data_IF_607396823516
#
_entry.id   IF_607396823516
#
_cell.length_a   1.000
_cell.length_b   1.000
_cell.length_c   1.000
_cell.angle_alpha   90.00
_cell.angle_beta   90.00
_cell.angle_gamma   90.00
#
_symmetry.space_group_name_H-M   'P 1'
#
loop_
_entity.id
_entity.type
_entity.pdbx_description
1 polymer ?
#
# COMPACT_ATOMS: atom_id res chain seq x y z
N UNK A 1 4.96 7.39 69.34
CA UNK A 1 6.31 8.45 68.83
C UNK A 1 6.73 7.92 67.91
N UNK A 2 6.39 8.56 66.77
CA UNK A 2 7.01 8.30 65.16
C UNK A 2 8.07 8.57 65.25
N UNK A 3 9.09 7.72 64.18
CA UNK A 3 10.19 8.08 63.41
C UNK A 3 9.92 7.45 61.79
N UNK A 4 9.30 7.97 61.17
CA UNK A 4 9.52 7.76 59.67
C UNK A 4 11.23 8.24 59.04
N UNK A 5 10.97 7.02 57.86
CA UNK A 5 12.05 7.40 57.06
C UNK A 5 11.99 6.62 55.92
N UNK A 6 11.64 7.36 54.90
CA UNK A 6 11.12 6.94 53.28
C UNK A 6 12.59 5.84 52.99
N UNK A 7 11.81 4.61 52.25
CA UNK A 7 12.54 3.65 51.30
C UNK A 7 11.82 5.10 50.08
N UNK A 8 13.10 5.95 49.34
CA UNK A 8 12.71 6.00 47.82
C UNK A 8 12.92 4.90 46.86
N UNK A 9 11.93 4.60 46.06
CA UNK A 9 12.05 3.55 45.29
C UNK A 9 12.08 4.05 44.14
N UNK A 10 13.53 3.80 43.23
CA UNK A 10 13.72 4.45 41.88
C UNK A 10 13.30 3.61 40.81
N UNK A 11 11.90 4.32 40.63
CA UNK A 11 11.15 3.91 39.53
C UNK A 11 11.96 4.32 38.28
N UNK A 12 12.77 3.54 37.25
CA UNK A 12 13.68 4.16 36.14
C UNK A 12 12.09 3.88 35.17
N UNK A 13 11.77 4.59 34.27
CA UNK A 13 11.18 4.25 33.02
C UNK A 13 12.45 4.04 32.06
N UNK A 14 12.15 2.50 31.70
CA UNK A 14 13.00 1.79 30.84
C UNK A 14 12.06 2.69 29.18
N UNK A 15 12.27 4.03 28.74
CA UNK A 15 11.71 4.14 27.77
C UNK A 15 12.59 3.59 25.92
N UNK A 16 12.17 2.29 25.79
CA UNK A 16 12.41 2.28 24.81
C UNK A 16 12.15 2.58 23.81
N UNK A 17 12.26 3.63 23.26
CA UNK A 17 12.40 4.63 22.43
C UNK A 17 13.13 3.78 20.88
N UNK A 18 12.53 2.26 20.38
CA UNK A 18 12.70 1.62 19.39
C UNK A 18 12.11 2.36 17.81
N UNK A 19 12.96 3.48 17.70
CA UNK A 19 12.94 4.09 16.29
C UNK A 19 12.71 2.82 15.24
N UNK A 20 11.25 2.17 14.75
CA UNK A 20 11.47 1.13 13.87
C UNK A 20 11.69 2.07 12.66
N UNK A 21 12.40 1.87 11.36
CA UNK A 21 12.62 2.35 10.17
C UNK A 21 11.12 2.31 9.53
N UNK A 22 10.41 2.95 10.08
CA UNK A 22 8.89 3.09 9.52
C UNK A 22 9.13 4.96 9.31
N UNK A 23 9.17 5.05 7.51
CA UNK A 23 9.58 6.28 6.83
C UNK A 23 9.38 7.50 7.51
N UNK A 24 10.29 7.60 8.00
CA UNK A 24 11.09 9.08 8.70
C UNK A 24 12.05 9.17 7.73
N UNK A 25 11.85 10.04 6.63
CA UNK A 25 12.29 10.48 5.95
C UNK A 25 12.42 11.88 6.26
N UNK A 26 14.00 12.01 7.15
CA UNK A 26 14.60 13.33 7.30
C UNK A 26 14.41 13.98 6.04
N UNK A 27 14.28 15.04 5.57
CA UNK A 27 14.73 16.02 4.33
C UNK A 27 16.04 15.35 4.49
N UNK A 28 17.01 15.55 3.28
CA UNK A 28 17.67 15.08 2.66
C UNK A 28 18.45 17.04 2.46
N UNK A 29 20.10 16.69 3.29
CA UNK A 29 20.69 17.81 2.46
C UNK A 29 20.43 18.52 1.39
N UNK A 30 19.98 20.05 0.89
CA UNK A 30 20.16 19.95 -0.28
C UNK A 30 21.20 20.08 -1.26
N UNK A 31 22.12 19.52 -0.43
CA UNK A 31 23.49 19.80 -1.20
C UNK A 31 24.26 18.22 -1.94
N UNK A 32 23.69 17.32 -1.90
CA UNK A 32 23.76 16.00 -2.29
C UNK A 32 23.64 16.44 -4.21
N UNK A 33 24.44 16.62 -4.66
CA UNK A 33 24.57 16.01 -6.13
C UNK A 33 24.61 14.79 -6.80
N UNK A 34 23.16 14.07 -6.28
CA UNK A 34 23.35 12.60 -6.77
C UNK A 34 23.97 12.81 -8.00
N UNK A 35 25.38 12.13 -8.61
CA UNK A 35 25.55 12.07 -10.11
C UNK A 35 24.46 11.66 -10.86
N UNK A 36 24.48 12.12 -11.91
CA UNK A 36 23.46 11.75 -13.42
C UNK A 36 23.80 10.00 -13.54
N UNK A 37 23.23 9.22 -12.56
CA UNK A 37 22.80 7.61 -13.11
C UNK A 37 21.97 7.63 -14.30
N UNK A 38 22.60 7.38 -15.17
CA UNK A 38 21.68 7.52 -16.53
C UNK A 38 20.32 6.57 -16.78
N UNK A 39 20.25 5.53 -16.16
CA UNK A 39 19.39 4.31 -16.07
C UNK A 39 17.91 4.78 -15.20
N UNK A 40 17.08 5.48 -15.78
CA UNK A 40 15.91 5.57 -15.06
C UNK A 40 14.53 5.23 -16.13
N UNK A 41 13.77 4.11 -16.08
CA UNK A 41 13.71 2.86 -16.99
C UNK A 41 12.13 3.22 -16.81
N UNK A 42 12.02 2.41 -18.16
CA UNK A 42 10.27 1.74 -18.12
C UNK A 42 10.97 0.62 -18.66
N UNK A 43 9.82 -0.89 -18.23
CA UNK A 43 10.03 -2.06 -18.39
C UNK A 43 9.21 -2.88 -18.28
N UNK A 44 9.46 -4.09 -19.02
CA UNK A 44 8.23 -4.94 -19.55
C UNK A 44 8.75 -6.08 -18.38
N UNK A 45 7.74 -6.50 -17.95
CA UNK A 45 7.98 -7.80 -16.82
C UNK A 45 8.20 -9.74 -17.42
N UNK A 46 8.04 -9.21 -18.87
CA UNK A 46 7.95 -10.63 -20.03
C UNK A 46 8.44 -10.99 -20.69
N UNK A 47 10.01 -9.69 -20.40
CA UNK A 47 11.31 -9.85 -21.52
C UNK A 47 11.56 -10.00 -22.97
N UNK A 48 10.05 -8.71 -23.65
CA UNK A 48 9.99 -8.53 -24.79
C UNK A 48 10.78 -7.09 -24.86
N UNK A 49 10.48 -6.57 -24.02
CA UNK A 49 11.45 -4.87 -23.77
C UNK A 49 10.66 -4.01 -25.15
N UNK A 50 9.67 -4.38 -25.29
CA UNK A 50 8.54 -4.25 -26.06
C UNK A 50 7.15 -3.95 -25.59
N UNK A 51 6.02 -2.38 -25.81
CA UNK A 51 5.12 -2.23 -25.38
C UNK A 51 3.79 -2.22 -26.49
N UNK A 52 2.63 -2.88 -26.53
CA UNK A 52 2.10 -3.14 -26.64
C UNK A 52 0.41 -2.31 -26.61
N UNK A 53 0.58 -1.08 -26.88
CA UNK A 53 -0.68 -0.31 -26.31
C UNK A 53 -2.03 -0.72 -26.48
N UNK A 54 -2.15 -2.02 -27.20
CA UNK A 54 -3.77 -2.19 -27.23
C UNK A 54 -4.03 -3.31 -26.25
N UNK A 55 -2.79 -4.27 -26.30
CA UNK A 55 -2.99 -5.15 -25.12
C UNK A 55 -3.21 -4.77 -23.89
N UNK A 56 -4.27 -5.93 -22.66
CA UNK A 56 -4.41 -5.62 -21.57
C UNK A 56 -3.14 -5.40 -21.09
N UNK A 57 -3.19 -4.27 -19.58
CA UNK A 57 -2.09 -3.68 -19.13
C UNK A 57 -2.03 -3.76 -17.91
N UNK A 58 -1.24 -4.14 -17.03
CA UNK A 58 -1.07 -4.16 -15.98
C UNK A 58 0.13 -2.70 -15.64
N UNK A 59 0.12 -1.63 -14.84
CA UNK A 59 0.76 -0.68 -14.76
C UNK A 59 1.37 -0.97 -13.26
N UNK A 60 2.53 -1.13 -13.18
CA UNK A 60 3.34 -1.31 -11.58
C UNK A 60 3.95 0.30 -11.58
N UNK A 61 3.77 0.65 -10.58
CA UNK A 61 4.55 2.53 -10.66
C UNK A 61 6.01 1.89 -9.54
N UNK A 62 6.96 2.54 -9.65
CA UNK A 62 7.47 2.09 -8.23
C UNK A 62 8.27 3.79 -8.26
N UNK A 63 8.15 4.18 -7.10
CA UNK A 63 7.99 5.47 -6.69
C UNK A 63 9.23 5.84 -5.85
N UNK A 64 9.57 6.89 -5.56
CA UNK A 64 10.83 7.35 -4.77
C UNK A 64 11.35 6.68 -3.51
N UNK A 65 12.33 5.86 -3.49
CA UNK A 65 12.97 4.91 -2.93
C UNK A 65 13.88 5.24 -1.70
N UNK A 66 13.77 6.99 -1.81
CA UNK A 66 15.15 7.57 -0.96
C UNK A 66 15.27 6.66 0.43
N UNK A 67 16.28 6.55 0.91
CA UNK A 67 16.19 5.59 1.72
C UNK A 67 15.51 3.96 2.27
N UNK A 68 14.86 3.47 0.86
CA UNK A 68 14.08 2.26 1.10
C UNK A 68 14.91 1.50 0.01
N UNK A 69 15.61 1.98 -0.68
CA UNK A 69 16.28 0.84 -1.46
C UNK A 69 16.03 0.16 -2.47
N UNK A 70 16.35 -1.08 -3.00
CA UNK A 70 15.68 -1.47 -3.70
C UNK A 70 14.01 -2.64 -3.37
N UNK A 71 13.65 -2.28 -2.46
CA UNK A 71 12.35 -2.54 -1.51
C UNK A 71 11.21 -2.86 -2.41
N UNK A 72 10.62 -1.25 -2.60
CA UNK A 72 9.61 -0.68 -3.61
C UNK A 72 9.62 -1.86 -4.89
N UNK A 73 10.76 -1.82 -5.41
CA UNK A 73 11.15 -2.85 -6.55
C UNK A 73 10.90 -4.34 -6.48
N UNK A 74 11.25 -5.16 -5.29
CA UNK A 74 10.85 -6.08 -5.18
C UNK A 74 9.30 -6.01 -4.97
N UNK A 75 8.73 -5.54 -4.57
CA UNK A 75 7.60 -5.72 -4.02
C UNK A 75 6.62 -5.47 -5.21
N UNK A 76 7.19 -4.23 -5.92
CA UNK A 76 6.40 -4.39 -7.21
C UNK A 76 6.86 -5.51 -8.30
N UNK A 77 8.16 -5.75 -7.97
CA UNK A 77 8.38 -7.34 -9.10
C UNK A 77 7.63 -8.76 -8.62
N UNK A 78 6.96 -8.72 -7.41
CA UNK A 78 6.68 -10.02 -6.67
C UNK A 78 4.90 -10.05 -7.22
N UNK A 79 4.54 -8.32 -7.43
CA UNK A 79 2.97 -8.17 -8.06
C UNK A 79 3.10 -8.53 -9.27
N UNK A 80 4.15 -7.98 -10.20
CA UNK A 80 4.35 -8.81 -11.48
C UNK A 80 4.16 -10.02 -11.63
N UNK A 81 4.55 -10.90 -10.71
CA UNK A 81 5.25 -12.45 -11.05
C UNK A 81 3.61 -13.30 -10.88
N UNK A 82 2.98 -12.34 -9.74
CA UNK A 82 1.50 -12.82 -9.35
C UNK A 82 0.19 -12.46 -10.86
N UNK A 83 0.49 -11.12 -11.56
CA UNK A 83 0.08 -11.06 -12.47
C UNK A 83 0.24 -12.36 -13.47
N UNK A 84 2.08 -12.18 -13.70
CA UNK A 84 2.41 -12.93 -14.79
C UNK A 84 1.41 -14.61 -15.01
N UNK A 85 1.01 -14.68 -13.29
CA UNK A 85 0.63 -16.27 -13.05
C UNK A 85 -0.86 -15.94 -13.51
N UNK A 86 -1.13 -15.61 -12.92
CA UNK A 86 -3.20 -14.99 -12.60
C UNK A 86 -3.89 -14.49 -14.34
N UNK A 87 -2.65 -14.11 -15.33
CA UNK A 87 -3.11 -13.39 -16.23
C UNK A 87 -1.87 -13.22 -17.21
N UNK A 88 -1.51 -14.68 -17.95
CA UNK A 88 -0.49 -14.57 -18.82
C UNK A 88 -0.73 -13.66 -20.09
N UNK A 89 -1.94 -13.24 -20.49
CA UNK A 89 -2.11 -12.38 -21.40
C UNK A 89 -2.10 -11.03 -21.50
N UNK A 90 -1.70 -10.79 -20.34
CA UNK A 90 -1.76 -9.25 -19.79
C UNK A 90 -0.13 -8.64 -20.18
N UNK A 91 -0.10 -7.56 -21.01
CA UNK A 91 1.11 -6.88 -20.50
C UNK A 91 1.59 -6.45 -19.45
N UNK A 92 2.73 -6.42 -18.26
CA UNK A 92 2.68 -6.09 -17.46
C UNK A 92 4.39 -5.04 -17.38
N UNK A 93 3.69 -3.72 -17.38
CA UNK A 93 4.35 -2.19 -17.55
C UNK A 93 5.18 -1.78 -16.03
N UNK A 94 6.36 -1.31 -15.87
CA UNK A 94 6.51 -0.99 -14.93
C UNK A 94 7.28 0.27 -15.35
N UNK A 95 6.74 1.59 -14.76
CA UNK A 95 7.51 2.61 -14.87
C UNK A 95 8.12 3.06 -13.17
N UNK A 96 9.93 3.32 -13.48
CA UNK A 96 10.94 2.99 -12.73
C UNK A 96 11.71 4.22 -12.56
N UNK A 97 11.46 5.15 -11.15
CA UNK A 97 12.19 6.36 -11.24
C UNK A 97 13.66 5.95 -10.89
N UNK A 98 14.39 7.09 -11.10
CA UNK A 98 15.91 7.05 -10.95
C UNK A 98 16.66 6.45 -9.91
N UNK A 99 15.84 6.09 -8.33
CA UNK A 99 16.64 5.36 -7.73
C UNK A 99 16.82 4.16 -8.05
N UNK A 100 16.73 3.39 -8.99
CA UNK A 100 16.45 1.55 -9.54
C UNK A 100 17.30 1.34 -10.56
N UNK A 101 18.64 0.87 -10.20
CA UNK A 101 19.73 0.21 -11.25
C UNK A 101 18.89 -0.38 -12.61
N UNK A 102 19.84 -0.38 -12.95
CA UNK A 102 19.20 -1.47 -14.78
C UNK A 102 19.45 -2.94 -14.32
N UNK A 103 20.41 -3.02 -13.40
CA UNK A 103 21.25 -4.73 -12.99
C UNK A 103 20.15 -4.96 -11.84
N UNK A 104 19.23 -4.36 -11.68
CA UNK A 104 18.40 -4.47 -10.35
C UNK A 104 16.86 -4.30 -11.06
N UNK A 105 16.65 -4.36 -11.86
CA UNK A 105 15.29 -3.99 -12.72
C UNK A 105 15.67 -5.45 -13.80
N UNK A 106 16.75 -5.80 -13.74
CA UNK A 106 17.03 -6.84 -14.70
C UNK A 106 17.28 -8.21 -13.59
N UNK A 107 17.82 -8.14 -12.99
CA UNK A 107 17.38 -9.18 -11.65
C UNK A 107 15.89 -9.75 -11.57
N UNK A 108 15.10 -8.36 -11.48
CA UNK A 108 13.72 -8.83 -10.92
C UNK A 108 13.08 -9.69 -12.26
N UNK A 109 13.79 -9.95 -13.70
CA UNK A 109 13.36 -10.26 -14.95
C UNK A 109 12.90 -9.75 -15.64
N UNK A 110 12.85 -8.44 -15.35
CA UNK A 110 11.99 -6.98 -16.43
C UNK A 110 13.64 -6.90 -17.36
N UNK A 111 12.85 -6.36 -18.22
CA UNK A 111 13.61 -6.31 -19.43
C UNK A 111 12.87 -4.71 -19.63
N UNK A 112 14.25 -3.81 -19.71
CA UNK A 112 14.07 -2.36 -20.20
C UNK A 112 13.92 -2.62 -21.64
N UNK A 113 12.73 -1.02 -21.81
CA UNK A 113 11.88 -0.86 -22.80
C UNK A 113 13.26 0.41 -23.58
N UNK A 114 13.47 -0.01 -24.82
CA UNK A 114 14.51 0.89 -25.17
C UNK A 114 14.09 1.61 -26.81
N UNK A 115 13.13 0.89 -27.14
CA UNK A 115 12.53 1.82 -28.70
C UNK A 115 11.60 2.53 -27.83
N UNK A 116 11.30 3.58 -28.82
CA UNK A 116 9.76 4.61 -28.06
C UNK A 116 8.94 3.75 -28.34
N UNK A 117 7.91 3.76 -27.31
CA UNK A 117 6.82 3.11 -27.48
C UNK A 117 5.64 4.23 -27.45
N UNK A 118 6.03 4.94 -26.61
CA UNK A 118 5.52 6.01 -25.74
C UNK A 118 4.82 7.47 -27.13
N UNK A 119 5.27 7.25 -28.67
CA UNK A 119 4.83 8.69 -29.21
C UNK A 119 5.42 9.76 -29.40
N UNK A 120 4.27 10.80 -29.13
CA UNK A 120 5.12 11.96 -28.96
C UNK A 120 5.83 12.08 -27.76
N UNK A 121 5.85 11.34 -26.15
CA UNK A 121 6.54 11.39 -25.21
C UNK A 121 7.86 10.48 -25.14
N UNK A 122 9.20 11.12 -25.08
CA UNK A 122 9.78 10.23 -25.49
C UNK A 122 10.28 9.12 -24.13
N UNK A 123 11.23 8.46 -24.43
CA UNK A 123 11.73 7.27 -22.68
C UNK A 123 12.60 7.89 -22.61
N UNK A 124 13.30 9.24 -23.02
CA UNK A 124 14.14 9.92 -22.44
C UNK A 124 13.30 11.13 -21.71
N UNK A 125 12.18 11.63 -22.04
CA UNK A 125 11.62 12.12 -21.21
C UNK A 125 10.37 11.43 -19.50
N UNK A 126 10.63 9.93 -19.82
CA UNK A 126 9.86 9.20 -18.40
C UNK A 126 11.53 9.18 -17.81
N UNK A 127 12.99 9.39 -18.14
CA UNK A 127 13.93 9.53 -17.08
C UNK A 127 13.90 10.23 -15.69
N UNK A 128 12.95 11.35 -15.92
CA UNK A 128 12.17 11.94 -14.43
C UNK A 128 10.60 12.03 -14.71
N UNK A 129 10.23 11.17 -13.49
CA UNK A 129 9.12 10.61 -13.23
C UNK A 129 8.26 12.39 -12.93
N UNK A 130 7.31 12.77 -13.81
CA UNK A 130 6.86 14.12 -13.54
C UNK A 130 5.66 13.19 -13.46
N UNK A 131 4.12 13.52 -12.25
CA UNK A 131 2.93 13.08 -12.61
C UNK A 131 2.41 13.45 -13.93
N UNK A 132 2.41 14.64 -14.31
CA UNK A 132 1.88 15.32 -15.82
C UNK A 132 2.60 14.28 -17.00
N UNK A 133 3.75 13.78 -16.80
CA UNK A 133 4.07 13.51 -17.75
C UNK A 133 4.06 11.65 -17.90
N UNK A 134 4.29 11.17 -16.40
CA UNK A 134 3.80 10.19 -16.27
C UNK A 134 1.78 9.88 -16.51
N UNK A 135 1.13 10.51 -16.44
CA UNK A 135 -0.23 10.38 -17.08
C UNK A 135 -0.13 10.62 -18.18
N UNK A 136 0.14 11.32 -19.46
CA UNK A 136 0.27 11.54 -20.23
C UNK A 136 1.07 9.96 -21.45
N UNK A 137 1.87 9.43 -20.41
CA UNK A 137 2.42 7.84 -20.82
C UNK A 137 1.59 6.93 -20.55
N UNK A 138 0.45 6.99 -19.53
CA UNK A 138 -0.34 6.36 -19.30
C UNK A 138 -2.07 6.24 -19.94
N UNK A 139 -1.85 7.41 -20.59
CA UNK A 139 -3.41 7.98 -21.42
C UNK A 139 -3.31 7.29 -22.75
N UNK A 140 -2.17 6.40 -22.92
CA UNK A 140 -1.85 5.85 -24.52
C UNK A 140 -2.51 4.55 -24.06
N UNK A 141 -2.16 3.50 -23.28
CA UNK A 141 -3.19 2.32 -22.71
C UNK A 141 -4.51 2.46 -22.67
N UNK A 142 -4.93 2.10 -23.73
CA UNK A 142 -6.57 1.71 -24.10
C UNK A 142 -7.73 0.74 -23.12
N UNK A 143 -6.61 -0.46 -22.05
CA UNK A 143 -7.01 -1.60 -21.57
C UNK A 143 -6.27 -1.43 -20.32
N UNK A 144 -5.97 -0.57 -19.48
CA UNK A 144 -5.57 -0.57 -18.29
C UNK A 144 -6.70 -1.44 -17.23
N UNK A 145 -5.81 -2.45 -16.96
CA UNK A 145 -6.34 -3.64 -15.89
C UNK A 145 -6.20 -3.17 -14.48
N UNK A 146 -5.10 -3.04 -14.01
CA UNK A 146 -4.87 -2.24 -13.14
C UNK A 146 -3.79 -1.42 -12.89
N UNK A 147 -3.30 -0.39 -11.48
CA UNK A 147 -2.50 0.45 -11.82
C UNK A 147 -1.93 -0.02 -10.17
N UNK A 148 -0.76 -0.10 -10.13
CA UNK A 148 -0.20 -0.24 -8.25
C UNK A 148 1.35 0.58 -8.06
N UNK A 149 1.02 1.18 -7.26
CA UNK A 149 2.20 2.23 -6.77
C UNK A 149 3.07 1.46 -5.94
N UNK A 150 4.19 1.59 -5.28
CA UNK A 150 4.81 1.37 -4.60
C UNK A 150 6.31 2.19 -4.21
N UNK A 151 6.42 2.40 -3.12
CA UNK A 151 7.07 3.62 -2.92
C UNK A 151 7.04 4.39 -1.61
N UNK A 152 7.23 5.58 -1.01
CA UNK A 152 7.03 6.48 -0.63
C UNK A 152 5.53 7.45 -1.16
N UNK A 153 4.91 7.97 0.20
CA UNK A 153 3.61 8.55 -0.20
C UNK A 153 3.08 9.35 0.75
N UNK A 154 2.45 10.50 0.17
CA UNK A 154 1.94 11.49 1.12
C UNK A 154 0.26 11.16 1.38
N UNK A 155 -0.59 11.69 2.39
CA UNK A 155 -1.78 12.22 2.13
C UNK A 155 -2.42 12.41 0.64
N UNK A 156 -1.43 13.25 0.40
CA UNK A 156 -2.19 14.01 -1.12
C UNK A 156 -1.47 13.38 -2.66
N UNK A 157 -1.21 12.12 -2.68
CA UNK A 157 -0.36 11.40 -3.55
C UNK A 157 0.55 10.24 -4.09
N UNK A 158 1.31 9.56 -4.49
CA UNK A 158 2.43 8.85 -4.49
C UNK A 158 3.60 9.87 -4.88
N UNK A 159 4.43 9.80 -4.19
CA UNK A 159 6.09 10.40 -4.57
C UNK A 159 6.26 9.23 -5.52
N UNK A 160 6.57 10.63 -7.08
CA UNK A 160 7.10 9.79 -7.95
C UNK A 160 9.08 10.01 -7.67
N UNK A 161 9.77 11.25 -7.66
CA UNK A 161 11.48 11.43 -7.30
C UNK A 161 11.26 11.84 -5.69
N UNK A 162 12.51 11.71 -5.43
CA UNK A 162 12.73 11.79 -4.09
C UNK A 162 13.58 13.71 -4.11
N UNK A 163 13.78 14.09 -5.29
CA UNK A 163 13.98 15.78 -5.41
C UNK A 163 12.56 16.56 -5.50
N UNK A 164 13.05 17.06 -4.44
CA UNK A 164 11.66 18.53 -4.24
C UNK A 164 10.95 19.05 -5.73
N UNK A 165 10.30 19.04 -6.33
CA UNK A 165 9.59 19.85 -7.35
C UNK A 165 8.30 19.78 -7.75
N UNK A 166 7.34 20.93 -7.57
CA UNK A 166 5.78 20.60 -7.62
C UNK A 166 5.75 19.90 -9.22
N UNK A 167 5.09 18.52 -8.93
CA UNK A 167 4.83 17.97 -10.30
C UNK A 167 5.37 16.71 -10.12
N UNK A 168 6.45 16.14 -8.94
CA UNK A 168 7.04 14.78 -8.97
C UNK A 168 5.96 13.80 -7.89
N UNK A 169 4.38 14.43 -8.00
CA UNK A 169 3.51 13.48 -6.79
C UNK A 169 2.90 13.20 -8.42
N UNK A 170 2.46 11.79 -8.20
CA UNK A 170 1.42 11.62 -9.08
C UNK A 170 -0.22 11.65 -7.86
N UNK A 171 -1.05 13.18 -8.33
CA UNK A 171 -1.67 13.61 -7.17
C UNK A 171 -3.24 13.48 -8.57
N UNK A 172 -4.17 13.37 -6.93
CA UNK A 172 -5.71 13.20 -8.02
C UNK A 172 -6.23 14.02 -8.90
N UNK A 173 -5.52 14.85 -8.88
CA UNK A 173 -6.39 16.08 -9.85
C UNK A 173 -5.67 15.66 -11.47
N UNK A 174 -4.77 15.32 -11.58
CA UNK A 174 -4.23 14.87 -13.02
C UNK A 174 -4.53 13.92 -13.68
N UNK A 175 -4.91 12.34 -12.44
CA UNK A 175 -5.54 11.33 -13.24
C UNK A 175 -7.03 11.27 -14.18
N UNK A 176 -7.52 11.80 -13.99
CA UNK A 176 -8.88 11.65 -13.89
C UNK A 176 -9.01 11.44 -15.55
N UNK A 177 -8.18 11.71 -16.49
CA UNK A 177 -7.91 11.75 -18.22
C UNK A 177 -8.04 10.42 -18.31
N UNK A 178 -7.78 9.40 -17.13
CA UNK A 178 -7.50 7.86 -17.83
C UNK A 178 -8.11 7.07 -17.08
N UNK A 179 -9.50 7.79 -16.49
CA UNK A 179 -10.94 7.34 -16.39
C UNK A 179 -11.48 5.99 -17.20
N UNK A 180 -11.52 6.31 -18.85
CA UNK A 180 -11.70 5.60 -19.76
C UNK A 180 -11.27 4.82 -20.03
N UNK A 181 -9.75 4.94 -20.28
CA UNK A 181 -8.72 3.71 -20.45
C UNK A 181 -8.81 2.75 -19.46
N UNK A 182 -9.59 2.60 -18.20
CA UNK A 182 -9.64 1.30 -17.73
C UNK A 182 -10.47 0.53 -18.20
N UNK A 183 -10.24 -1.02 -18.84
CA UNK A 183 -11.13 -2.06 -18.91
C UNK A 183 -11.64 -2.77 -18.09
N UNK A 184 -13.06 -2.01 -17.89
CA UNK A 184 -14.22 -2.76 -17.40
C UNK A 184 -14.89 -3.85 -17.19
N UNK A 185 -14.28 -4.73 -18.46
CA UNK A 185 -14.58 -5.83 -18.50
C UNK A 185 -13.85 -6.71 -17.32
N UNK A 186 -12.21 -5.94 -17.21
CA UNK A 186 -11.59 -6.99 -16.06
C UNK A 186 -11.76 -6.56 -14.89
N UNK A 187 -13.01 -5.83 -14.50
CA UNK A 187 -12.92 -5.41 -12.82
C UNK A 187 -11.46 -4.84 -12.86
N UNK A 188 -11.16 -3.76 -13.08
CA UNK A 188 -10.47 -2.63 -12.72
C UNK A 188 -10.04 -2.15 -11.31
N UNK A 189 -8.70 -1.87 -10.84
CA UNK A 189 -8.73 -0.93 -9.86
C UNK A 189 -7.03 -0.38 -9.69
N UNK A 190 -6.79 0.24 -8.43
CA UNK A 190 -5.43 0.80 -8.22
C UNK A 190 -5.67 0.68 -7.00
N UNK A 191 -3.97 0.61 -6.82
CA UNK A 191 -3.49 0.61 -5.42
C UNK A 191 -2.26 1.39 -5.01
N UNK A 192 -2.35 2.46 -3.81
CA UNK A 192 -1.04 2.88 -3.44
C UNK A 192 -0.61 2.26 -2.28
N UNK A 193 0.18 1.32 -2.37
CA UNK A 193 1.32 1.08 -1.72
C UNK A 193 2.82 1.91 -1.24
N UNK A 194 2.04 2.47 -0.57
CA UNK A 194 2.97 3.57 0.34
C UNK A 194 2.08 4.19 1.73
N UNK A 195 3.12 4.86 2.64
CA UNK A 195 2.62 5.78 3.59
C UNK A 195 1.64 6.23 3.51
N UNK A 196 0.04 6.54 3.96
CA UNK A 196 -1.08 7.61 4.19
C UNK A 196 -1.23 7.86 2.53
N UNK A 197 -1.36 7.08 1.86
CA UNK A 197 -2.04 7.67 0.06
C UNK A 197 -3.20 7.22 0.41
N UNK A 198 -3.71 6.52 1.21
CA UNK A 198 -5.49 6.05 1.54
C UNK A 198 -6.09 7.75 2.42
N UNK A 199 -5.26 8.92 2.81
CA UNK A 199 -5.78 9.51 3.59
C UNK A 199 -6.58 10.54 2.70
N UNK A 200 -6.48 11.64 1.56
CA UNK A 200 -7.23 12.05 0.92
C UNK A 200 -7.05 11.30 -1.32
N UNK A 201 -5.79 11.03 -1.03
CA UNK A 201 -5.39 10.94 -2.50
C UNK A 201 -6.69 9.46 -3.08
N UNK A 202 -6.47 8.11 -2.38
CA UNK A 202 -7.27 6.98 -2.71
C UNK A 202 -8.40 7.37 -3.17
N UNK A 203 -9.42 8.19 -2.49
CA UNK A 203 -10.89 8.53 -2.59
C UNK A 203 -11.13 9.53 -3.47
N UNK A 204 -10.02 10.46 -3.74
CA UNK A 204 -10.20 11.74 -4.93
C UNK A 204 -10.03 10.42 -6.15
N UNK A 205 -8.89 9.85 -5.91
CA UNK A 205 -8.50 9.50 -7.41
C UNK A 205 -9.91 8.02 -7.71
N UNK A 206 -10.56 7.21 -6.85
CA UNK A 206 -11.54 6.89 -7.22
C UNK A 206 -12.95 7.33 -7.73
N UNK A 207 -13.11 8.38 -7.32
CA UNK A 207 -13.84 9.38 -7.79
C UNK A 207 -13.89 9.81 -9.53
N UNK A 208 -12.48 10.44 -9.39
CA UNK A 208 -11.89 11.07 -10.63
C UNK A 208 -11.42 9.19 -12.14
N UNK A 209 -11.06 8.28 -11.28
CA UNK A 209 -11.59 7.16 -11.99
C UNK A 209 -12.15 6.33 -12.01
N UNK A 210 -13.32 6.48 -11.89
CA UNK A 210 -14.58 5.86 -11.60
C UNK A 210 -14.29 3.93 -11.18
N UNK A 211 -13.11 3.81 -10.10
CA UNK A 211 -12.63 2.64 -10.35
C UNK A 211 -12.49 2.83 -8.77
N UNK A 212 -12.59 1.57 -8.15
CA UNK A 212 -11.57 0.95 -6.38
C UNK A 212 -10.38 1.41 -6.53
N UNK A 213 -10.14 2.34 -5.48
CA UNK A 213 -8.94 3.13 -5.41
C UNK A 213 -8.38 2.32 -3.95
N UNK A 214 -7.11 2.00 -3.39
CA UNK A 214 -6.85 1.28 -2.05
C UNK A 214 -5.37 2.56 -2.04
N UNK A 215 -5.51 2.51 -0.42
CA UNK A 215 -4.54 3.26 0.27
C UNK A 215 -4.09 3.19 1.17
N UNK A 216 -2.97 3.56 2.18
CA UNK A 216 -2.64 3.30 3.65
C UNK A 216 -3.64 4.06 4.10
N UNK A 217 -4.07 4.25 5.59
CA UNK A 217 -4.67 5.39 6.44
C UNK A 217 -3.45 5.26 7.95
N UNK A 218 -2.08 4.90 7.94
CA UNK A 218 -0.89 5.24 8.39
C UNK A 218 0.12 4.81 7.75
N UNK A 219 1.12 4.41 8.14
CA UNK A 219 2.18 4.24 7.73
C UNK A 219 2.39 2.76 6.81
N UNK A 220 3.71 2.32 5.80
CA UNK A 220 3.54 0.96 5.61
C UNK A 220 5.12 0.72 5.87
N UNK A 221 5.10 -0.64 5.91
CA UNK A 221 6.18 -1.67 6.06
C UNK A 221 6.64 -2.23 4.99
N UNK A 222 7.93 -2.81 4.75
CA UNK A 222 8.35 -4.21 3.82
C UNK A 222 8.08 -5.25 4.78
N UNK A 223 7.24 -6.73 4.48
CA UNK A 223 7.14 -7.73 4.76
C UNK A 223 8.02 -8.82 4.18
N UNK A 224 8.69 -9.78 4.95
CA UNK A 224 9.52 -10.95 4.28
C UNK A 224 9.06 -12.28 4.27
N UNK A 225 9.21 -13.17 3.19
CA UNK A 225 8.83 -14.31 3.73
C UNK A 225 9.78 -14.79 4.81
N UNK A 226 9.33 -15.67 5.78
CA UNK A 226 10.14 -16.20 6.58
C UNK A 226 10.38 -17.95 5.80
N UNK A 227 11.04 -18.56 6.95
CA UNK A 227 11.84 -19.78 6.60
C UNK A 227 9.87 -20.91 7.45
N UNK A 228 9.05 -20.37 7.96
CA UNK A 228 8.21 -20.86 8.58
C UNK A 228 6.89 -20.81 6.91
N UNK A 229 7.33 -20.68 6.61
CA UNK A 229 6.38 -19.91 4.86
C UNK A 229 5.49 -18.63 5.30
N UNK A 230 5.71 -17.80 6.41
CA UNK A 230 4.82 -16.49 6.80
C UNK A 230 5.82 -15.16 6.25
N UNK A 231 5.02 -14.21 6.22
CA UNK A 231 5.49 -13.27 5.91
C UNK A 231 4.97 -12.19 7.26
N UNK A 232 6.35 -11.69 7.43
CA UNK A 232 6.62 -10.63 9.02
C UNK A 232 7.22 -9.26 8.40
N UNK A 233 7.20 -8.78 9.18
CA UNK A 233 8.16 -6.97 8.82
C UNK A 233 9.92 -7.54 8.98
N UNK A 234 10.53 -6.82 7.99
CA UNK A 234 11.49 -7.56 7.40
C UNK A 234 12.80 -7.06 8.22
N UNK A 235 12.59 -6.54 9.32
CA UNK A 235 13.36 -5.86 10.00
C UNK A 235 13.47 -7.02 11.47
N UNK A 236 14.60 -7.05 11.81
CA UNK A 236 15.17 -8.00 13.10
C UNK A 236 14.93 -7.72 14.00
N UNK A 237 14.41 -8.38 14.70
CA UNK A 237 13.15 -8.46 16.10
C UNK A 237 11.95 -8.24 16.02
N UNK A 238 11.10 -8.26 14.60
CA UNK A 238 9.59 -8.13 14.57
C UNK A 238 9.06 -9.59 13.94
N UNK A 239 10.31 -10.40 13.79
CA UNK A 239 9.68 -11.78 13.64
C UNK A 239 10.46 -12.73 15.00
N UNK A 240 9.44 -14.09 15.02
CA UNK A 240 10.02 -14.85 16.08
C UNK A 240 11.74 -15.15 16.03
N UNK A 241 12.32 -15.56 16.80
CA UNK A 241 14.06 -15.75 17.16
C UNK A 241 14.17 -17.38 16.19
N UNK A 242 14.72 -17.49 15.80
CA UNK A 242 15.09 -18.64 14.86
C UNK A 242 15.08 -18.86 13.48
N UNK A 243 13.66 -17.88 12.84
CA UNK A 243 13.20 -17.80 12.02
C UNK A 243 14.27 -17.61 10.72
N UNK A 244 14.77 -17.65 9.46
CA UNK A 244 15.53 -17.18 8.84
C UNK A 244 14.65 -16.80 7.40
N UNK A 245 15.06 -15.96 6.59
CA UNK A 245 14.28 -15.17 5.07
C UNK A 245 14.63 -16.75 3.91
N UNK A 246 13.30 -16.72 3.61
CA UNK A 246 13.44 -18.00 2.72
C UNK A 246 13.79 -17.44 1.45
N UNK A 247 14.32 -18.81 0.62
CA UNK A 247 15.04 -18.45 -0.19
C UNK A 247 14.27 -18.76 -1.84
N UNK A 248 13.17 -19.23 -1.79
CA UNK A 248 12.26 -19.60 -3.02
C UNK A 248 10.63 -18.96 -1.93
N UNK A 249 9.94 -18.52 -2.67
CA UNK A 249 8.36 -18.91 -2.40
C UNK A 249 7.65 -19.36 -2.95
N UNK A 250 7.75 -20.51 -2.32
CA UNK A 250 6.42 -21.80 -2.61
C UNK A 250 5.07 -20.87 -2.36
N UNK A 251 5.27 -20.39 -1.38
CA UNK A 251 3.70 -20.17 -0.86
C UNK A 251 3.03 -18.98 -1.55
N UNK A 252 3.33 -18.37 -2.12
CA UNK A 252 2.35 -17.13 -2.43
C UNK A 252 2.40 -17.77 -4.60
N UNK A 253 3.51 -18.99 -4.59
CA UNK A 253 3.37 -19.14 -6.60
C UNK A 253 3.10 -20.35 -6.45
N UNK A 254 3.15 -21.46 -5.28
CA UNK A 254 3.07 -22.82 -5.45
C UNK A 254 4.52 -23.43 -5.89
N UNK A 255 4.59 -25.10 -5.30
CA UNK A 255 5.88 -25.56 -5.35
C UNK A 255 6.51 -25.73 -7.33
N UNK A 256 5.48 -25.87 -8.37
CA UNK A 256 5.94 -26.28 -9.44
C UNK A 256 6.61 -24.53 -9.94
N UNK A 257 6.70 -23.40 -9.93
CA UNK A 257 6.91 -22.21 -9.77
C UNK A 257 7.46 -21.15 -8.92
N UNK A 258 7.80 -21.73 -8.14
CA UNK A 258 8.32 -20.93 -7.02
C UNK A 258 9.94 -20.04 -7.21
N UNK A 259 9.36 -19.06 -7.42
CA UNK A 259 10.56 -18.34 -7.58
C UNK A 259 11.38 -17.90 -6.64
N UNK A 260 12.73 -17.77 -6.90
CA UNK A 260 13.52 -16.86 -6.00
C UNK A 260 13.61 -15.79 -5.01
N UNK A 261 13.98 -15.53 -4.25
CA UNK A 261 13.06 -14.54 -3.24
C UNK A 261 14.58 -13.38 -3.28
N UNK A 262 15.67 -13.76 -4.29
CA UNK A 262 16.78 -12.73 -5.32
C UNK A 262 16.10 -11.78 -6.27
N UNK A 263 15.27 -12.50 -6.70
CA UNK A 263 14.37 -11.82 -8.10
C UNK A 263 13.17 -10.53 -7.30
N UNK A 264 13.15 -10.58 -5.78
CA UNK A 264 12.06 -9.71 -4.74
C UNK A 264 10.44 -10.44 -5.02
N UNK A 265 10.38 -11.86 -4.74
CA UNK A 265 9.71 -12.83 -4.78
C UNK A 265 8.92 -13.02 -3.77
N UNK A 266 9.80 -12.53 -2.66
CA UNK A 266 9.58 -13.01 -1.24
C UNK A 266 9.04 -11.19 -0.33
N UNK A 267 9.56 -10.38 -0.79
CA UNK A 267 9.04 -9.09 -0.58
C UNK A 267 7.56 -8.51 -0.44
N UNK A 268 7.16 -7.94 0.26
CA UNK A 268 5.82 -7.70 0.41
C UNK A 268 5.72 -6.27 0.91
N UNK A 269 4.99 -4.85 0.70
CA UNK A 269 4.50 -3.80 1.27
C UNK A 269 3.42 -3.57 1.86
N UNK A 270 2.91 -3.85 3.14
CA UNK A 270 2.00 -3.70 3.65
C UNK A 270 1.94 -2.85 4.96
N UNK A 271 0.35 -1.97 5.20
CA UNK A 271 0.19 -0.69 6.41
C UNK A 271 0.98 -1.49 7.83
N UNK A 272 1.26 -0.77 8.45
CA UNK A 272 1.72 -0.82 9.69
C UNK A 272 1.06 -0.76 11.01
N UNK A 273 0.87 -1.70 12.15
CA UNK A 273 -0.26 -2.24 13.57
C UNK A 273 0.50 -0.91 14.14
N UNK A 274 0.57 0.31 13.33
CA UNK A 274 1.12 1.54 14.74
C UNK A 274 0.70 2.77 13.87
N UNK A 275 0.16 3.86 14.58
CA UNK A 275 0.00 5.35 14.69
C UNK A 275 1.30 5.93 13.62
N UNK A 276 0.93 6.25 12.57
CA UNK A 276 1.89 6.89 11.60
C UNK A 276 2.93 8.43 12.31
N UNK A 277 3.70 8.66 12.68
CA UNK A 277 4.76 9.47 12.84
C UNK A 277 5.80 10.13 12.20
N UNK A 278 5.62 9.91 10.59
CA UNK A 278 6.66 10.25 9.77
C UNK A 278 6.63 12.08 9.00
N UNK A 279 7.16 11.96 7.78
CA UNK A 279 6.90 13.32 7.43
C UNK A 279 5.53 14.60 7.67
N UNK A 280 4.66 13.97 7.52
CA UNK A 280 3.62 14.50 7.44
C UNK A 280 2.69 14.76 8.74
N UNK A 281 3.20 13.62 9.84
CA UNK A 281 2.46 14.07 10.84
C UNK A 281 2.58 14.78 11.93
N UNK A 282 1.66 15.38 12.81
CA UNK A 282 2.23 16.09 13.93
C UNK A 282 2.78 15.62 14.81
N UNK A 283 4.05 16.35 15.60
CA UNK A 283 5.33 15.64 16.58
C UNK A 283 4.71 14.67 17.60
N UNK A 284 3.91 15.44 18.22
CA UNK A 284 3.63 15.00 19.46
C UNK A 284 2.21 14.59 19.53
N UNK A 285 1.49 14.30 18.41
CA UNK A 285 0.26 13.07 18.38
C UNK A 285 0.29 12.02 17.39
N UNK A 286 1.05 12.59 16.29
CA UNK A 286 0.61 11.71 15.14
C UNK A 286 -0.85 11.46 14.78
N UNK A 287 -0.89 10.40 13.59
CA UNK A 287 -1.64 10.02 13.40
C UNK A 287 -2.87 9.20 14.55
N UNK A 288 -3.60 10.32 15.51
CA UNK A 288 -4.33 9.43 16.36
C UNK A 288 -5.28 8.37 16.19
N UNK A 289 -5.92 8.19 14.67
CA UNK A 289 -6.78 7.21 14.19
C UNK A 289 -5.89 6.62 12.97
N UNK A 290 -6.57 5.70 12.44
CA UNK A 290 -5.78 4.24 11.92
C UNK A 290 -6.05 3.47 11.40
N UNK A 291 -5.89 2.48 9.93
CA UNK A 291 -6.09 0.88 10.54
C UNK A 291 -4.72 0.47 9.61
N UNK A 292 -4.53 -0.55 10.04
CA UNK A 292 -3.62 -1.73 10.05
C UNK A 292 -3.71 -2.11 8.38
N UNK A 293 -4.44 -2.04 7.37
CA UNK A 293 -4.21 -2.69 6.25
C UNK A 293 -4.71 -1.79 5.36
N UNK A 294 -4.53 -1.92 3.79
CA UNK A 294 -5.24 -1.08 2.96
C UNK A 294 -6.63 -0.58 2.82
N UNK A 295 -7.20 0.40 3.23
CA UNK A 295 -8.79 0.87 2.79
C UNK A 295 -8.77 1.09 1.70
N UNK A 296 -9.57 0.44 0.73
CA UNK A 296 -10.16 0.52 -0.54
C UNK A 296 -11.17 1.66 -0.61
N UNK A 297 -11.50 2.34 -1.08
CA UNK A 297 -12.52 3.71 -1.65
C UNK A 297 -12.89 3.06 -2.91
N UNK A 298 -14.58 3.38 -3.04
CA UNK A 298 -15.01 3.42 -4.35
C UNK A 298 -16.25 4.61 -4.29
N UNK A 299 -15.90 5.77 -4.67
CA UNK A 299 -16.38 7.16 -4.49
C UNK A 299 -16.98 7.48 -5.82
N UNK A 300 -17.83 5.90 -6.60
CA UNK A 300 -18.67 6.38 -7.37
C UNK A 300 -19.85 5.93 -7.70
N UNK A 301 -20.32 6.04 -8.29
CA UNK A 301 -21.62 5.38 -8.76
C UNK A 301 -21.27 3.74 -9.59
N UNK A 302 -21.80 2.96 -8.71
CA UNK A 302 -21.15 1.42 -8.83
C UNK A 302 -22.43 0.26 -9.13
N UNK A 303 -23.21 0.39 -10.45
CA UNK A 303 -24.28 -0.03 -10.43
C UNK A 303 -23.76 -1.81 -10.61
N UNK A 304 -22.79 -2.17 -11.33
CA UNK A 304 -22.02 -3.21 -11.20
C UNK A 304 -21.27 -3.72 -10.58
N UNK A 305 -21.50 -3.40 -8.99
CA UNK A 305 -20.20 -4.19 -8.33
C UNK A 305 -19.08 -4.56 -8.64
N UNK A 306 -18.28 -3.35 -9.18
CA UNK A 306 -17.02 -2.86 -9.67
C UNK A 306 -15.94 -2.88 -8.42
N UNK A 307 -16.68 -2.36 -7.23
CA UNK A 307 -15.83 -2.09 -6.32
C UNK A 307 -15.40 -3.65 -5.40
N UNK A 308 -16.37 -4.31 -5.50
CA UNK A 308 -16.29 -5.41 -4.45
C UNK A 308 -15.08 -6.34 -5.58
N UNK A 309 -15.57 -6.48 -6.99
CA UNK A 309 -14.97 -7.75 -7.66
C UNK A 309 -13.65 -6.68 -7.90
N UNK A 310 -13.17 -5.45 -7.84
CA UNK A 310 -12.20 -5.18 -8.03
C UNK A 310 -11.18 -5.24 -6.48
N UNK A 311 -12.08 -5.13 -5.59
CA UNK A 311 -11.35 -5.38 -3.94
C UNK A 311 -10.59 -6.60 -4.39
N UNK A 312 -11.90 -8.20 -5.18
CA UNK A 312 -11.22 -9.09 -4.71
C UNK A 312 -10.23 -9.31 -5.82
N UNK A 313 -10.33 -8.88 -6.88
CA UNK A 313 -9.42 -9.39 -7.82
C UNK A 313 -7.40 -8.69 -7.35
N UNK A 314 -7.76 -7.29 -6.78
CA UNK A 314 -6.83 -7.21 -5.83
C UNK A 314 -5.94 -7.78 -4.76
N UNK A 315 -6.53 -8.70 -4.16
CA UNK A 315 -6.47 -9.74 -3.11
C UNK A 315 -6.14 -11.05 -4.25
N UNK A 316 -6.14 -11.19 -4.81
CA UNK A 316 -5.76 -12.86 -6.28
C UNK A 316 -4.05 -12.02 -6.20
N UNK A 317 -3.96 -11.16 -6.38
CA UNK A 317 -2.48 -10.25 -6.70
C UNK A 317 -1.62 -9.86 -5.54
N UNK A 318 -2.04 -10.04 -4.60
CA UNK A 318 -1.58 -9.95 -3.28
C UNK A 318 -0.62 -11.34 -2.66
N UNK A 319 0.57 -11.01 -2.37
CA UNK A 319 1.78 -12.07 -1.68
C UNK A 319 0.85 -12.47 0.06
N UNK A 320 1.01 -13.71 -0.64
CA UNK A 320 0.16 -14.03 1.07
C UNK A 320 0.83 -15.73 1.19
N UNK A 321 0.51 -16.02 2.38
CA UNK A 321 0.88 -17.61 2.30
C UNK A 321 0.40 -18.73 1.26
N UNK A 322 -0.70 -18.44 1.11
CA UNK A 322 -1.05 -19.13 0.01
C UNK A 322 -1.31 -18.30 -1.13
N UNK A 323 -1.57 -19.22 -2.79
CA UNK A 323 -2.08 -18.88 -4.11
C UNK A 323 -3.86 -18.11 -3.80
N UNK A 324 -4.12 -17.66 -4.03
CA UNK A 324 -5.70 -17.27 -4.72
C UNK A 324 -5.89 -16.99 -6.36
N UNK A 325 -6.65 -17.32 -6.71
CA UNK A 325 -7.46 -17.06 -8.12
C UNK A 325 -8.98 -17.04 -7.87
N UNK A 326 -10.00 -16.79 -9.19
CA UNK A 326 -11.16 -16.63 -9.19
C UNK A 326 -11.75 -18.00 -8.58
N UNK A 327 -11.02 -18.86 -9.03
CA UNK A 327 -11.38 -20.72 -8.49
C UNK A 327 -11.34 -20.90 -7.02
N UNK A 328 -10.48 -20.19 -6.53
CA UNK A 328 -10.17 -20.40 -4.94
C UNK A 328 -11.42 -20.23 -3.77
N UNK A 329 -11.25 -21.24 -2.69
CA UNK A 329 -12.44 -21.63 -2.49
C UNK A 329 -12.52 -20.17 -1.04
N UNK A 330 -13.81 -20.39 -0.70
CA UNK A 330 -14.06 -19.60 0.80
C UNK A 330 -12.92 -19.81 1.65
N UNK A 331 -12.86 -20.83 1.67
CA UNK A 331 -11.66 -20.97 2.98
C UNK A 331 -10.75 -20.06 2.84
N UNK A 332 -9.94 -20.39 1.12
CA UNK A 332 -8.95 -20.20 0.97
C UNK A 332 -8.70 -18.63 0.97
N UNK A 333 -9.80 -17.97 0.75
CA UNK A 333 -10.50 -16.27 0.34
C UNK A 333 -9.68 -15.98 1.98
N UNK A 334 -10.99 -16.47 3.25
CA UNK A 334 -10.67 -16.31 4.20
C UNK A 334 -9.23 -16.10 4.97
N UNK A 335 -8.30 -16.86 4.28
CA UNK A 335 -7.30 -16.98 4.96
C UNK A 335 -6.52 -15.96 4.85
N UNK A 336 -6.28 -15.64 3.55
CA UNK A 336 -5.46 -14.62 2.63
C UNK A 336 -6.39 -13.22 3.17
N UNK A 337 -7.77 -13.38 3.41
CA UNK A 337 -7.89 -11.85 4.43
C UNK A 337 -7.17 -12.15 6.01
N UNK A 338 -7.71 -12.62 5.97
CA UNK A 338 -6.67 -13.15 7.93
C UNK A 338 -5.27 -12.48 7.18
N UNK A 339 -4.78 -13.05 6.48
CA UNK A 339 -3.20 -12.44 6.39
C UNK A 339 -3.51 -11.05 5.95
N UNK A 340 -4.69 -10.48 4.99
CA UNK A 340 -4.43 -9.09 5.08
C UNK A 340 -4.77 -7.75 5.79
N UNK A 341 -5.72 -8.29 6.77
CA UNK A 341 -6.06 -7.24 8.13
C UNK A 341 -5.41 -7.79 9.05
N UNK A 342 -5.09 -8.90 9.58
CA UNK A 342 -4.30 -9.07 11.16
C UNK A 342 -2.78 -9.26 10.32
N UNK A 343 -2.04 -9.02 11.36
CA UNK A 343 -0.47 -8.62 11.45
C UNK A 343 0.07 -9.75 11.89
N UNK A 344 1.38 -10.37 11.87
CA UNK A 344 2.35 -11.53 12.61
C UNK A 344 3.66 -10.37 13.07
N UNK A 345 3.81 -10.76 14.05
CA UNK A 345 4.78 -10.10 14.87
C UNK A 345 5.89 -11.37 15.79
N UNK A 346 6.13 -10.89 16.69
CA UNK A 346 6.95 -12.03 17.27
C UNK A 346 6.22 -12.83 18.74
N UNK A 347 5.21 -12.21 18.98
CA UNK A 347 4.31 -12.67 19.84
C UNK A 347 3.55 -13.83 18.73
N UNK A 348 3.84 -15.34 18.81
CA UNK A 348 3.53 -16.26 17.70
C UNK A 348 1.74 -16.51 17.84
N UNK A 349 0.63 -15.69 18.49
CA UNK A 349 -0.50 -16.38 19.27
C UNK A 349 -1.22 -14.79 18.95
N UNK A 350 -0.88 -14.11 18.41
CA UNK A 350 -1.40 -12.45 17.93
C UNK A 350 -2.00 -13.14 16.92
N UNK A 351 -1.40 -13.53 15.76
CA UNK A 351 -2.09 -13.77 14.59
C UNK A 351 -3.46 -14.55 14.39
N UNK A 352 -3.49 -15.79 15.20
CA UNK A 352 -4.62 -16.69 15.56
C UNK A 352 -5.54 -15.96 16.34
N UNK A 353 -5.60 -15.49 17.42
CA UNK A 353 -6.72 -14.65 18.17
C UNK A 353 -7.26 -13.70 16.84
N UNK A 354 -6.47 -12.65 16.30
CA UNK A 354 -7.30 -11.55 15.55
C UNK A 354 -7.97 -12.57 14.41
N UNK A 355 -7.34 -13.25 13.56
CA UNK A 355 -8.20 -14.35 12.73
C UNK A 355 -9.75 -14.41 13.43
N UNK A 356 -9.49 -15.40 14.48
CA UNK A 356 -10.61 -15.78 14.92
C UNK A 356 -11.50 -14.95 15.79
N UNK A 357 -10.85 -13.36 16.27
CA UNK A 357 -12.11 -12.11 16.31
C UNK A 357 -12.84 -11.88 15.01
N UNK A 358 -11.65 -11.65 14.06
CA UNK A 358 -12.23 -11.09 12.75
C UNK A 358 -13.07 -12.01 12.25
N UNK A 359 -13.07 -13.55 12.47
CA UNK A 359 -14.25 -14.45 11.83
C UNK A 359 -15.35 -14.22 12.81
N UNK A 360 -15.23 -14.70 13.83
CA UNK A 360 -16.40 -14.17 14.81
C UNK A 360 -17.16 -12.70 14.56
N UNK A 361 -16.15 -11.68 14.35
CA UNK A 361 -17.18 -10.48 14.01
C UNK A 361 -18.14 -10.16 13.16
N UNK A 362 -17.28 -11.19 12.09
CA UNK A 362 -17.67 -11.00 10.62
C UNK A 362 -19.44 -11.90 10.58
N UNK A 363 -19.18 -12.79 11.29
CA UNK A 363 -20.81 -13.85 11.23
C UNK A 363 -21.54 -13.33 12.44
N UNK A 364 -20.77 -13.00 13.53
CA UNK A 364 -21.96 -11.97 14.27
C UNK A 364 -22.20 -10.83 14.20
N UNK A 365 -22.01 -10.09 13.22
CA UNK A 365 -22.01 -9.00 12.88
C UNK A 365 -21.93 -8.11 14.03
N UNK A 366 -20.54 -7.94 14.60
CA UNK A 366 -20.15 -7.81 15.61
C UNK A 366 -18.96 -6.04 15.40
N UNK A 367 -18.83 -5.15 16.01
CA UNK A 367 -17.54 -4.14 15.62
C UNK A 367 -16.18 -4.88 16.24
N UNK A 368 -15.24 -4.78 14.80
CA UNK A 368 -14.00 -5.29 15.02
C UNK A 368 -12.95 -4.26 14.67
N UNK A 369 -11.71 -4.37 15.15
CA UNK A 369 -10.20 -3.81 14.49
C UNK A 369 -9.20 -5.19 14.84
N UNK A 370 -8.24 -4.77 13.16
CA UNK A 370 -7.24 -6.10 13.61
C UNK A 370 -5.95 -4.83 13.82
N UNK A 371 -6.05 -3.59 14.80
CA UNK A 371 -4.83 -3.20 15.38
C UNK A 371 -4.68 -4.15 16.52
N UNK A 372 -3.40 -3.74 16.91
CA UNK A 372 -3.09 -3.92 18.36
C UNK A 372 -2.45 -3.15 19.24
N UNK A 373 -2.16 -2.15 18.68
CA UNK A 373 -1.67 -1.05 19.36
C UNK A 373 -2.05 0.24 19.31
N UNK A 374 -3.40 0.40 19.09
CA UNK A 374 -3.98 1.80 18.91
C UNK A 374 -5.90 1.42 18.69
N UNK A 375 -6.03 0.22 19.52
CA UNK A 375 -7.34 -0.73 19.39
C UNK A 375 -8.17 0.60 19.34
N UNK A 376 -8.58 1.22 20.33
CA UNK A 376 -9.91 2.00 20.63
C UNK A 376 -9.61 3.08 19.59
N UNK A 377 -8.41 3.47 18.90
CA UNK A 377 -8.44 4.45 17.46
C UNK A 377 -8.37 3.66 16.40
N UNK A 378 -9.44 3.24 15.84
CA UNK A 378 -9.60 2.59 14.57
C UNK A 378 -10.38 3.47 13.91
N UNK A 379 -9.91 3.96 12.62
CA UNK A 379 -11.04 4.61 11.80
C UNK A 379 -11.90 3.97 11.07
N UNK A 380 -13.35 5.02 11.01
CA UNK A 380 -13.79 5.27 10.64
C UNK A 380 -14.55 5.22 9.49
N UNK A 381 -14.83 4.00 8.27
CA UNK A 381 -14.74 4.93 7.09
C UNK A 381 -15.56 3.85 6.03
N UNK A 382 -16.33 4.72 5.31
CA UNK A 382 -17.50 3.89 4.19
C UNK A 382 -16.71 4.00 2.78
N UNK A 383 -17.28 3.28 1.83
CA UNK A 383 -16.98 3.84 0.67
C UNK A 383 -16.51 5.10 0.21
N UNK A 384 -16.92 5.94 0.28
CA UNK A 384 -16.97 7.44 0.12
C UNK A 384 -15.15 8.17 0.76
N UNK A 385 -15.23 7.80 2.30
CA UNK A 385 -13.97 8.36 2.82
C UNK A 385 -14.32 7.78 3.92
N UNK A 386 -13.29 8.34 4.82
CA UNK A 386 -13.13 8.26 6.45
C UNK A 386 -14.30 9.65 6.99
N UNK A 387 -14.72 10.56 6.44
CA UNK A 387 -15.41 11.39 6.75
C UNK A 387 -16.66 11.51 7.58
N UNK A 388 -16.92 10.28 8.09
CA UNK A 388 -18.09 10.43 8.68
C UNK A 388 -18.17 10.29 10.34
N UNK A 389 -16.88 10.27 10.80
CA UNK A 389 -16.95 10.55 12.24
C UNK A 389 -15.73 11.15 12.60
N UNK A 390 -14.51 10.80 11.61
CA UNK A 390 -13.27 11.52 11.46
C UNK A 390 -13.14 12.81 10.42
N UNK A 391 -11.71 13.23 10.47
CA UNK A 391 -11.70 14.58 10.03
C UNK A 391 -10.41 14.60 10.04
N UNK A 392 -9.54 14.56 8.78
CA UNK A 392 -7.99 14.41 8.23
C UNK A 392 -7.65 16.28 8.15
N UNK A 393 -6.78 17.12 8.93
CA UNK A 393 -6.70 17.97 9.22
C UNK A 393 -5.28 17.89 9.11
N UNK A 394 -4.21 19.36 8.49
CA UNK A 394 -3.56 19.87 8.07
C UNK A 394 -3.37 21.32 8.75
N UNK A 395 -1.98 21.94 9.30
CA UNK A 395 -1.53 22.95 9.39
C UNK A 395 -1.93 23.77 7.25
N UNK A 396 -2.15 24.69 6.70
CA UNK A 396 -1.97 25.12 5.78
C UNK A 396 -1.41 26.77 5.84
N UNK A 397 -0.90 26.82 5.11
CA UNK A 397 0.01 27.59 4.60
C UNK A 397 -0.30 28.45 2.88
N UNK A 398 -1.27 29.52 2.57
CA UNK A 398 -1.41 29.77 1.27
C UNK A 398 -2.15 28.67 0.51
N UNK A 399 -3.09 28.17 1.30
CA UNK A 399 -3.51 26.60 0.80
C UNK A 399 -2.52 25.36 0.72
N UNK A 400 -1.47 25.55 0.86
CA UNK A 400 -0.58 24.54 1.07
C UNK A 400 -0.07 23.60 2.10
N UNK A 401 -0.48 22.44 2.49
CA UNK A 401 -0.14 21.59 3.96
C UNK A 401 1.31 21.63 4.47
N UNK A 402 1.56 21.85 5.17
CA UNK A 402 2.76 22.09 5.99
C UNK A 402 2.93 20.81 6.52
N UNK A 403 4.38 19.82 6.22
CA UNK A 403 4.74 18.68 7.22
C UNK A 403 4.86 18.77 8.39
N UNK A 404 4.76 17.87 8.75
CA UNK A 404 4.32 17.63 10.53
C UNK A 404 3.08 18.37 11.50
N UNK A 405 1.94 19.05 10.44
CA UNK A 405 1.49 19.27 11.10
C UNK A 405 0.09 18.50 10.82
N UNK A 406 0.01 17.27 10.04
CA UNK A 406 -0.97 16.66 10.00
C UNK A 406 -1.52 15.34 11.16
N UNK A 407 -2.91 15.62 10.99
CA UNK A 407 -3.50 14.38 12.05
C UNK A 407 -4.82 14.24 11.56
N UNK A 408 -5.12 12.65 11.87
CA UNK A 408 -6.71 12.59 11.85
C UNK A 408 -7.39 12.87 13.61
N UNK A 409 -8.36 13.69 13.61
CA UNK A 409 -9.39 14.18 14.75
C UNK A 409 -10.75 14.12 14.66
N UNK A 410 -11.35 14.02 15.80
CA UNK A 410 -12.86 14.15 16.06
C UNK A 410 -13.32 15.09 14.59
N UNK A 411 -14.55 14.54 14.37
CA UNK A 411 -15.30 15.56 13.24
C UNK A 411 -15.70 16.63 14.29
N UNK A 412 -15.61 18.04 13.77
CA UNK A 412 -16.10 18.72 14.94
C UNK A 412 -15.25 18.85 15.82
N UNK A 413 -13.87 18.45 16.05
CA UNK A 413 -13.27 19.73 17.31
C UNK A 413 -12.79 21.12 16.53
N UNK A 414 -12.71 21.93 17.57
CA UNK A 414 -12.16 22.88 17.02
C UNK A 414 -11.02 22.98 15.96
N UNK A 415 -10.54 24.04 15.21
CA UNK A 415 -10.14 24.30 14.43
C UNK A 415 -8.65 24.65 15.26
N UNK A 416 -8.64 24.79 15.96
CA UNK A 416 -7.66 25.41 16.75
C UNK A 416 -6.95 24.58 18.05
N UNK A 417 -7.78 23.55 18.38
CA UNK A 417 -7.54 22.80 19.49
C UNK A 417 -6.65 21.90 18.69
N UNK A 418 -5.42 21.46 19.94
CA UNK A 418 -4.57 20.21 20.15
C UNK A 418 -5.18 18.94 19.29
N UNK A 419 -4.10 18.37 18.15
CA UNK A 419 -4.93 17.06 17.72
C UNK A 419 -5.20 16.13 19.12
N UNK A 420 -4.21 15.93 19.81
CA UNK A 420 -3.93 15.02 21.01
C UNK A 420 -5.51 14.75 22.12
N UNK A 421 -5.26 16.73 21.90
CA UNK A 421 -6.75 16.69 22.99
C UNK A 421 -8.40 16.25 21.84
N UNK A 422 -8.39 16.13 20.94
CA UNK A 422 -9.44 15.77 19.71
C UNK A 422 -9.43 14.43 19.80
N UNK A 423 -8.87 13.47 20.69
CA UNK A 423 -8.94 11.99 20.33
C UNK A 423 -10.10 11.17 21.11
N UNK A 424 -10.87 10.97 20.47
CA UNK A 424 -12.17 10.18 21.34
C UNK A 424 -12.35 8.67 20.81
N UNK A 425 -12.02 7.39 21.57
CA UNK A 425 -12.39 6.20 21.45
C UNK A 425 -13.80 6.20 20.42
N UNK A 426 -13.06 5.08 19.11
CA UNK A 426 -14.13 4.44 18.60
C UNK A 426 -14.48 3.17 18.84
N UNK A 427 -15.83 2.96 19.88
CA UNK A 427 -16.18 1.90 20.54
C UNK A 427 -16.84 0.85 19.74
N UNK A 428 -16.97 1.05 18.61
CA UNK A 428 -17.57 0.12 17.32
C UNK A 428 -17.34 0.69 16.37
N UNK A 429 -16.09 0.36 15.75
CA UNK A 429 -15.54 0.63 14.75
C UNK A 429 -15.87 -0.83 13.60
N UNK A 430 -16.66 -0.06 12.31
CA UNK A 430 -16.96 -1.30 11.48
C UNK A 430 -16.50 -1.70 9.95
N UNK A 431 -15.57 -0.59 9.93
CA UNK A 431 -14.45 -0.60 8.72
C UNK A 431 -14.39 -1.82 8.32
N UNK A 432 -13.44 -2.99 9.40
CA UNK A 432 -12.39 -4.25 8.84
C UNK A 432 -13.81 -5.16 8.68
N UNK A 433 -15.12 -5.18 9.06
CA UNK A 433 -15.75 -6.03 8.95
C UNK A 433 -16.80 -6.31 7.69
N UNK A 434 -16.79 -4.52 7.67
CA UNK A 434 -17.71 -3.93 6.11
C UNK A 434 -16.33 -4.30 4.93
N UNK A 435 -15.40 -4.32 5.09
CA UNK A 435 -14.42 -4.50 3.70
C UNK A 435 -14.05 -5.82 4.08
N UNK A 436 -14.18 -6.75 4.58
CA UNK A 436 -14.03 -7.76 4.44
C UNK A 436 -15.02 -8.89 4.14
N UNK A 437 -16.65 -8.53 4.26
CA UNK A 437 -17.96 -8.84 3.60
C UNK A 437 -17.53 -8.36 2.07
N UNK A 438 -16.97 -7.25 1.59
CA UNK A 438 -17.07 -6.34 0.17
C UNK A 438 -15.90 -7.16 -0.57
N UNK A 439 -15.11 -7.82 0.22
CA UNK A 439 -13.72 -9.14 -0.38
C UNK A 439 -14.72 -10.26 -0.32
N UNK A 440 -15.73 -10.92 0.44
CA UNK A 440 -16.01 -12.16 -0.01
C UNK A 440 -16.97 -11.82 -1.07
N UNK A 441 -17.99 -11.18 -1.34
CA UNK A 441 -18.98 -10.74 -2.18
C UNK A 441 -18.33 -10.56 -3.55
N UNK A 442 -17.25 -9.56 -3.83
CA UNK A 442 -16.44 -9.91 -4.72
C UNK A 442 -15.85 -11.32 -5.43
N UNK A 443 -15.77 -12.12 -4.87
CA UNK A 443 -15.13 -13.38 -4.82
C UNK A 443 -16.43 -14.10 -5.32
N UNK A 444 -17.80 -13.72 -4.76
CA UNK A 444 -18.22 -14.99 -5.14
C UNK A 444 -19.31 -14.49 -6.65
N UNK A 445 -18.79 -13.16 -6.95
CA UNK A 445 -19.30 -12.35 -8.42
C UNK A 445 -18.14 -12.82 -8.97
N UNK A 446 -17.16 -13.62 -8.56
CA UNK A 446 -15.75 -13.82 -9.87
C UNK A 446 -15.69 -15.13 -10.04
N UNK A 447 -16.19 -16.14 -9.14
CA UNK A 447 -16.30 -17.31 -9.19
C UNK A 447 -16.87 -18.01 -10.80
N UNK A 448 -16.37 -18.53 -11.75
CA UNK A 448 -17.13 -19.33 -12.46
C UNK A 448 -16.68 -18.65 -13.53
N UNK A 449 -15.78 -17.06 -13.92
CA UNK A 449 -15.20 -16.20 -14.54
C UNK A 449 -14.12 -17.15 -15.05
N UNK A 450 -13.98 -17.40 -16.42
CA UNK A 450 -12.66 -17.54 -16.45
C UNK A 450 -11.48 -16.42 -16.29
N UNK A 451 -10.39 -16.40 -16.06
CA UNK A 451 -9.44 -15.23 -16.17
C UNK A 451 -9.86 -14.64 -17.26
N UNK A 452 -9.90 -13.74 -17.90
CA UNK A 452 -10.08 -13.44 -19.50
C UNK A 452 -8.22 -12.91 -19.77
#
# INVERSE_FOLDING_TARGET
>A
MALLRRFASVVLPFALGLSALGCSAEAGDPTEETGDSEDNLVATFDKRGSIDLTKPSRILLVGDSDKLGNLPMFAAAGRARRYAQLYPNDQIVLFITQDAKAVDVANTGSTAVTEEPFGTVALSDLTRLSGPKLVAAMDRFRKIASIDFFGHSSPFGALLEATAGDGRVLDPSSVGVLADNFDRSRDPYVTLNGCNGGVEAASKMSKMLRVPVSGALTGTNFQELMSDGKYYIGDDGFFPAGLTRAVKNDKSFGDRSAPGCWRGACVRMKPQDAPYRGVWADPESGFQYTLSYYKFFCDFDDPSKTCEKGMARSLHAFMSDRTLDAASSDDDMKAVLADWFCTRSTDPTWFDRCKADLEAAVAEDNPFTSQRTAREFALECDKAGCGLQHEFRCTRVNGVPQKKTCAWVKKGCAADAKPGTCRTPNTAPRTTVNEYRAYLAGQKLLRGRTSP
#
